data_IF_114922799781
#
_entry.id   IF_114922799781
#
_cell.length_a   1.000
_cell.length_b   1.000
_cell.length_c   1.000
_cell.angle_alpha   90.00
_cell.angle_beta   90.00
_cell.angle_gamma   90.00
#
_symmetry.space_group_name_H-M   'P 1'
#
loop_
_entity.id
_entity.type
_entity.pdbx_description
1 polymer ?
2 non-polymer ?
3 non-polymer ?
4 non-polymer ?
5 non-polymer ?
6 water ?
#
# COMPACT_ATOMS: atom_id res chain seq x y z
N UNK A 2 -16.80 0.84 15.03
CA UNK A 2 -16.10 2.12 15.07
C UNK A 2 -15.91 2.68 13.66
N UNK A 3 -15.77 3.99 13.56
CA UNK A 3 -15.72 4.67 12.26
C UNK A 3 -14.45 4.43 11.46
N UNK A 4 -13.44 3.81 12.07
CA UNK A 4 -12.22 3.49 11.35
C UNK A 4 -12.51 2.45 10.29
N UNK A 5 -12.13 2.71 9.04
CA UNK A 5 -12.27 1.67 8.02
C UNK A 5 -11.16 1.67 6.98
N UNK A 6 -10.90 0.48 6.43
CA UNK A 6 -9.84 0.34 5.45
C UNK A 6 -10.25 -0.63 4.35
N UNK A 7 -9.89 -0.28 3.12
CA UNK A 7 -10.14 -1.09 1.96
C UNK A 7 -8.82 -1.28 1.23
N UNK A 8 -8.33 -2.51 1.21
CA UNK A 8 -7.16 -2.81 0.40
C UNK A 8 -7.58 -3.77 -0.70
N UNK A 9 -7.60 -3.27 -1.93
CA UNK A 9 -8.03 -4.11 -3.04
C UNK A 9 -7.00 -4.06 -4.16
N UNK A 10 -6.73 -5.20 -4.80
CA UNK A 10 -5.90 -5.14 -6.01
C UNK A 10 -6.65 -4.42 -7.13
N UNK A 11 -5.94 -3.94 -8.14
CA UNK A 11 -6.60 -3.20 -9.22
C UNK A 11 -7.34 -4.16 -10.14
N UNK A 12 -8.51 -3.74 -10.61
CA UNK A 12 -9.36 -4.61 -11.41
C UNK A 12 -8.79 -4.80 -12.82
N UNK A 13 -8.29 -3.72 -13.40
CA UNK A 13 -7.77 -3.75 -14.76
C UNK A 13 -6.57 -4.65 -14.96
N UNK A 14 -6.43 -5.16 -16.17
CA UNK A 14 -5.34 -6.07 -16.50
C UNK A 14 -3.99 -5.37 -16.53
N UNK A 15 -2.97 -6.06 -16.03
CA UNK A 15 -1.59 -5.58 -16.09
C UNK A 15 -0.81 -6.48 -17.04
N UNK A 16 0.09 -5.90 -17.82
CA UNK A 16 0.80 -6.67 -18.84
C UNK A 16 2.31 -6.72 -18.64
N UNK A 17 2.86 -7.92 -18.78
CA UNK A 17 4.27 -8.17 -18.53
C UNK A 17 5.21 -7.50 -19.53
N UNK A 18 6.17 -6.77 -18.99
CA UNK A 18 7.13 -6.04 -19.79
C UNK A 18 7.56 -4.79 -19.06
N UNK A 19 8.21 -3.89 -19.79
CA UNK A 19 8.61 -2.63 -19.20
C UNK A 19 7.31 -1.84 -19.14
N UNK A 20 6.87 -1.49 -17.94
CA UNK A 20 5.62 -0.76 -17.78
C UNK A 20 5.72 0.59 -18.48
N UNK A 21 4.75 0.90 -19.35
CA UNK A 21 4.80 2.09 -20.20
C UNK A 21 4.64 3.38 -19.41
N UNK A 22 4.02 3.28 -18.24
CA UNK A 22 3.82 4.41 -17.36
C UNK A 22 3.57 3.93 -15.94
N UNK A 23 3.31 4.87 -15.03
CA UNK A 23 2.98 4.49 -13.67
C UNK A 23 1.72 3.61 -13.67
N UNK A 24 1.81 2.43 -13.07
CA UNK A 24 0.64 1.55 -13.05
C UNK A 24 0.26 1.13 -11.64
N UNK A 25 -0.98 1.43 -11.26
CA UNK A 25 -1.47 1.05 -9.94
C UNK A 25 -1.58 -0.47 -9.79
N UNK A 26 -0.86 -1.01 -8.81
CA UNK A 26 -1.02 -2.41 -8.42
C UNK A 26 -2.15 -2.63 -7.41
N UNK A 27 -2.30 -1.69 -6.48
CA UNK A 27 -3.28 -1.82 -5.41
C UNK A 27 -3.91 -0.46 -5.12
N UNK A 28 -5.12 -0.50 -4.59
CA UNK A 28 -5.84 0.69 -4.16
C UNK A 28 -6.14 0.54 -2.68
N UNK A 29 -5.92 1.64 -1.96
CA UNK A 29 -5.98 1.67 -0.51
C UNK A 29 -6.85 2.84 -0.07
N UNK A 30 -7.97 2.54 0.57
CA UNK A 30 -8.85 3.60 1.05
C UNK A 30 -9.21 3.44 2.51
N UNK A 31 -8.74 4.37 3.33
CA UNK A 31 -8.93 4.27 4.77
C UNK A 31 -9.43 5.61 5.29
N UNK A 32 -10.23 5.56 6.34
CA UNK A 32 -10.79 6.79 6.86
C UNK A 32 -11.44 6.71 8.22
N UNK A 33 -11.49 7.87 8.86
CA UNK A 33 -12.32 8.05 10.03
C UNK A 33 -12.85 9.47 10.15
N UNK A 34 -14.12 9.56 10.54
CA UNK A 34 -14.84 10.81 10.71
C UNK A 34 -14.55 11.46 12.05
N UNK A 35 -14.24 10.63 13.05
CA UNK A 35 -14.05 11.11 14.41
C UNK A 35 -12.58 10.98 14.81
N UNK A 36 -12.13 11.89 15.69
CA UNK A 36 -10.73 12.37 15.77
C UNK A 36 -9.62 11.32 15.75
N UNK A 37 -8.53 11.70 15.07
CA UNK A 37 -7.31 10.91 14.99
C UNK A 37 -6.17 11.81 14.50
N UNK A 38 -4.96 11.28 14.50
CA UNK A 38 -3.80 12.03 14.04
C UNK A 38 -3.15 11.64 12.72
N UNK A 39 -3.44 10.45 12.22
CA UNK A 39 -2.72 9.95 11.07
C UNK A 39 -2.83 8.46 10.80
N UNK A 40 -2.12 8.02 9.77
CA UNK A 40 -2.29 6.68 9.22
C UNK A 40 -0.97 6.11 8.75
N UNK A 41 -0.77 4.80 8.93
CA UNK A 41 0.43 4.17 8.39
C UNK A 41 0.21 2.75 7.87
N UNK A 42 1.02 2.35 6.90
CA UNK A 42 1.00 1.02 6.34
C UNK A 42 2.35 0.36 6.60
N UNK A 43 2.30 -0.72 7.38
CA UNK A 43 3.49 -1.48 7.73
C UNK A 43 3.50 -2.76 6.92
N UNK A 44 4.41 -2.87 5.94
CA UNK A 44 4.47 -4.12 5.19
C UNK A 44 4.91 -5.30 6.06
N UNK A 45 4.29 -6.46 5.86
CA UNK A 45 4.59 -7.63 6.67
C UNK A 45 5.08 -8.77 5.79
N UNK A 46 5.69 -9.77 6.41
CA UNK A 46 6.22 -10.90 5.69
C UNK A 46 7.32 -10.53 4.72
N UNK A 47 7.21 -11.02 3.50
CA UNK A 47 8.24 -10.84 2.49
C UNK A 47 8.03 -9.52 1.75
N UNK A 48 7.01 -8.78 2.17
CA UNK A 48 6.73 -7.44 1.66
C UNK A 48 7.60 -6.42 2.37
N UNK A 49 8.47 -6.90 3.25
CA UNK A 49 9.24 -6.04 4.13
C UNK A 49 9.98 -4.98 3.32
N UNK A 50 9.76 -3.72 3.67
CA UNK A 50 10.40 -2.62 2.98
C UNK A 50 9.70 -2.12 1.72
N UNK A 51 8.38 -2.29 1.66
CA UNK A 51 7.57 -1.78 0.56
C UNK A 51 7.50 -2.62 -0.71
N UNK A 52 7.57 -3.94 -0.58
CA UNK A 52 7.71 -4.81 -1.75
C UNK A 52 6.56 -5.77 -2.06
N UNK A 53 6.22 -5.88 -3.34
CA UNK A 53 5.40 -6.98 -3.84
C UNK A 53 6.36 -8.14 -4.04
N UNK A 54 5.95 -9.36 -3.68
CA UNK A 54 6.76 -10.54 -4.00
C UNK A 54 6.09 -11.46 -5.04
N UNK A 55 6.82 -11.70 -6.13
CA UNK A 55 6.38 -12.56 -7.23
C UNK A 55 6.51 -14.06 -6.94
N UNK A 56 5.80 -14.88 -7.70
CA UNK A 56 5.89 -16.32 -7.52
C UNK A 56 7.17 -16.82 -8.20
N UNK A 57 7.88 -15.90 -8.84
CA UNK A 57 9.18 -16.20 -9.43
C UNK A 57 10.34 -15.82 -8.51
N UNK A 58 10.01 -15.32 -7.32
CA UNK A 58 11.02 -14.94 -6.35
C UNK A 58 11.50 -13.50 -6.46
N UNK A 59 10.83 -12.71 -7.30
CA UNK A 59 11.23 -11.32 -7.51
C UNK A 59 10.47 -10.37 -6.60
N UNK A 60 11.20 -9.40 -6.04
CA UNK A 60 10.56 -8.30 -5.34
C UNK A 60 10.41 -7.15 -6.32
N UNK A 61 9.31 -6.42 -6.19
CA UNK A 61 9.07 -5.24 -7.00
C UNK A 61 8.61 -4.13 -6.07
N UNK A 62 9.27 -2.98 -6.16
CA UNK A 62 8.99 -1.88 -5.26
C UNK A 62 7.63 -1.25 -5.49
N UNK A 63 6.88 -1.07 -4.41
CA UNK A 63 5.62 -0.33 -4.46
C UNK A 63 5.82 1.13 -4.04
N UNK A 64 5.11 2.04 -4.70
CA UNK A 64 5.15 3.46 -4.36
C UNK A 64 3.78 3.97 -3.92
N UNK A 65 3.76 5.08 -3.20
CA UNK A 65 2.50 5.66 -2.74
C UNK A 65 2.29 7.09 -3.24
N UNK A 66 1.03 7.51 -3.30
CA UNK A 66 0.68 8.88 -3.69
C UNK A 66 0.44 9.73 -2.44
N UNK A 67 -0.57 9.36 -1.66
CA UNK A 67 -0.89 10.07 -0.43
C UNK A 67 0.22 10.00 0.64
N UNK A 68 0.70 8.80 0.95
CA UNK A 68 1.61 8.67 2.08
C UNK A 68 3.07 8.87 1.70
N UNK A 69 3.94 8.83 2.71
CA UNK A 69 5.38 9.01 2.52
C UNK A 69 6.14 7.85 3.17
N UNK A 70 7.18 7.39 2.49
CA UNK A 70 7.91 6.22 2.96
C UNK A 70 8.94 6.56 4.04
N UNK A 71 8.86 5.86 5.16
CA UNK A 71 9.91 5.92 6.16
C UNK A 71 10.52 4.54 6.27
N UNK A 72 11.73 4.37 5.75
CA UNK A 72 12.36 3.06 5.70
C UNK A 72 12.94 2.70 7.04
N UNK A 73 13.45 3.71 7.73
CA UNK A 73 13.98 3.54 9.07
C UNK A 73 12.91 2.87 9.91
N UNK A 74 11.67 3.25 9.67
CA UNK A 74 10.53 2.61 10.32
C UNK A 74 9.78 1.54 9.51
N UNK A 75 10.22 1.25 8.30
CA UNK A 75 9.47 0.33 7.43
C UNK A 75 7.96 0.64 7.37
N UNK A 76 7.60 1.90 7.16
CA UNK A 76 6.18 2.24 7.03
C UNK A 76 5.89 3.40 6.10
N UNK A 77 4.79 3.31 5.36
CA UNK A 77 4.27 4.47 4.68
C UNK A 77 3.42 5.20 5.71
N UNK A 78 3.51 6.52 5.79
CA UNK A 78 2.64 7.22 6.72
C UNK A 78 2.14 8.51 6.11
N UNK A 79 1.02 8.98 6.64
CA UNK A 79 0.51 10.28 6.30
C UNK A 79 -0.12 10.85 7.56
N UNK A 80 0.15 12.12 7.83
CA UNK A 80 -0.45 12.80 8.97
C UNK A 80 -1.57 13.75 8.55
N UNK A 81 -2.80 13.40 8.91
CA UNK A 81 -3.96 14.23 8.61
C UNK A 81 -4.99 14.12 9.73
N UNK A 82 -5.62 15.24 10.08
CA UNK A 82 -6.64 15.25 11.14
C UNK A 82 -8.12 15.17 10.72
N UNK A 83 -8.38 14.94 9.43
CA UNK A 83 -9.71 15.21 8.86
C UNK A 83 -10.50 13.93 8.54
N UNK A 84 -11.84 14.03 8.56
CA UNK A 84 -12.77 12.91 8.34
C UNK A 84 -12.70 12.29 6.95
N UNK A 85 -12.28 13.07 5.96
CA UNK A 85 -12.28 12.62 4.57
C UNK A 85 -11.51 11.32 4.38
N UNK A 86 -12.16 10.33 3.78
CA UNK A 86 -11.52 9.05 3.47
C UNK A 86 -10.31 9.30 2.58
N UNK A 87 -9.18 8.70 2.92
CA UNK A 87 -7.97 8.91 2.15
C UNK A 87 -7.92 8.02 0.93
N UNK A 88 -7.67 8.65 -0.21
CA UNK A 88 -7.63 7.97 -1.48
C UNK A 88 -6.17 7.79 -1.80
N UNK A 89 -5.67 6.57 -1.68
CA UNK A 89 -4.26 6.33 -1.95
C UNK A 89 -4.09 5.05 -2.75
N UNK A 90 -2.99 5.00 -3.49
CA UNK A 90 -2.74 3.88 -4.36
C UNK A 90 -1.30 3.39 -4.22
N UNK A 91 -1.13 2.08 -4.15
CA UNK A 91 0.19 1.49 -4.29
C UNK A 91 0.36 1.22 -5.77
N UNK A 92 1.44 1.72 -6.34
CA UNK A 92 1.65 1.59 -7.76
C UNK A 92 3.10 1.28 -8.06
N UNK A 93 3.34 0.82 -9.28
CA UNK A 93 4.69 0.63 -9.76
C UNK A 93 5.11 1.76 -10.69
N UNK A 94 6.35 2.19 -10.48
CA UNK A 94 7.01 3.21 -11.28
C UNK A 94 7.08 2.78 -12.74
N UNK A 95 6.96 3.74 -13.66
CA UNK A 95 7.05 3.45 -15.08
C UNK A 95 8.40 2.83 -15.41
N UNK A 96 8.43 2.00 -16.45
CA UNK A 96 9.65 1.36 -16.89
C UNK A 96 9.95 0.12 -16.07
N UNK A 97 9.30 0.02 -14.92
CA UNK A 97 9.41 -1.17 -14.09
C UNK A 97 9.05 -2.39 -14.91
N UNK A 98 9.93 -3.38 -14.91
CA UNK A 98 9.66 -4.62 -15.62
C UNK A 98 8.78 -5.52 -14.78
N UNK A 99 7.70 -6.00 -15.37
CA UNK A 99 6.89 -6.98 -14.68
C UNK A 99 6.94 -8.27 -15.47
N UNK A 100 6.82 -9.38 -14.77
CA UNK A 100 6.85 -10.69 -15.41
C UNK A 100 5.46 -11.27 -15.27
N UNK A 101 5.05 -12.08 -16.26
CA UNK A 101 3.69 -12.63 -16.29
C UNK A 101 3.48 -13.67 -15.19
N UNK A 102 3.31 -13.20 -13.95
CA UNK A 102 3.15 -14.08 -12.80
C UNK A 102 2.36 -13.41 -11.67
N UNK A 103 2.27 -14.08 -10.52
CA UNK A 103 1.48 -13.57 -9.40
C UNK A 103 2.29 -12.78 -8.36
N UNK A 104 1.94 -11.51 -8.20
CA UNK A 104 2.60 -10.63 -7.25
C UNK A 104 1.77 -10.49 -5.97
N UNK A 105 2.42 -10.66 -4.83
CA UNK A 105 1.71 -10.63 -3.56
C UNK A 105 2.14 -9.47 -2.68
N UNK A 106 1.18 -8.95 -1.94
CA UNK A 106 1.47 -7.96 -0.92
C UNK A 106 0.72 -8.28 0.36
N UNK A 107 1.46 -8.33 1.45
CA UNK A 107 0.87 -8.42 2.77
C UNK A 107 1.31 -7.20 3.55
N UNK A 108 0.46 -6.77 4.47
CA UNK A 108 0.82 -5.73 5.40
C UNK A 108 -0.14 -5.68 6.55
N UNK A 109 -0.04 -4.62 7.32
CA UNK A 109 -1.00 -4.31 8.35
C UNK A 109 -1.13 -2.81 8.32
N UNK A 110 -2.34 -2.31 8.51
CA UNK A 110 -2.56 -0.87 8.54
C UNK A 110 -2.79 -0.42 9.98
N UNK A 111 -2.32 0.78 10.30
CA UNK A 111 -2.48 1.31 11.64
C UNK A 111 -2.97 2.75 11.60
N UNK A 112 -3.76 3.11 12.61
CA UNK A 112 -4.26 4.46 12.77
C UNK A 112 -3.62 4.96 14.05
N UNK A 113 -3.49 6.28 14.21
CA UNK A 113 -2.90 6.78 15.45
C UNK A 113 -3.39 8.14 15.93
N UNK A 114 -2.85 8.55 17.07
CA UNK A 114 -3.13 9.84 17.68
C UNK A 114 -1.85 10.39 18.29
N UNK A 115 -1.76 11.71 18.31
CA UNK A 115 -0.56 12.38 18.80
C UNK A 115 -0.75 12.96 20.19
N UNK A 116 -0.20 12.29 21.19
CA UNK A 116 0.08 12.91 22.48
C UNK A 116 1.37 12.33 23.05
N UNK A 117 2.40 13.14 23.32
CA UNK A 117 2.55 14.47 22.77
C UNK A 117 3.96 14.71 22.20
N UNK A 118 4.04 14.78 20.89
CA UNK A 118 3.01 14.12 20.13
C UNK A 118 3.80 12.98 19.53
N UNK A 119 3.60 11.80 20.11
CA UNK A 119 4.26 10.58 19.66
C UNK A 119 3.21 9.50 19.51
N UNK A 120 3.44 8.62 18.55
CA UNK A 120 2.34 7.85 17.99
C UNK A 120 1.70 6.86 18.96
N UNK A 121 0.40 7.02 19.17
CA UNK A 121 -0.35 6.00 19.88
C UNK A 121 -1.33 5.35 18.90
N UNK A 122 -1.32 4.03 18.81
CA UNK A 122 -2.09 3.37 17.75
C UNK A 122 -3.54 3.10 18.17
N UNK A 123 -4.46 3.78 17.50
CA UNK A 123 -5.87 3.63 17.80
C UNK A 123 -6.49 2.40 17.12
N UNK A 124 -6.05 2.10 15.90
CA UNK A 124 -6.57 0.95 15.18
C UNK A 124 -5.59 0.29 14.23
N UNK A 125 -5.83 -0.99 13.97
CA UNK A 125 -5.04 -1.75 13.02
C UNK A 125 -5.91 -2.72 12.24
N UNK A 126 -5.49 -3.00 11.02
CA UNK A 126 -6.11 -4.05 10.22
C UNK A 126 -5.02 -4.71 9.40
N UNK A 127 -5.11 -6.02 9.20
CA UNK A 127 -4.11 -6.69 8.38
C UNK A 127 -4.61 -6.73 6.95
N UNK A 128 -4.01 -5.92 6.09
CA UNK A 128 -4.31 -5.92 4.67
C UNK A 128 -3.50 -6.97 3.94
N UNK A 129 -4.06 -7.46 2.84
CA UNK A 129 -3.31 -8.26 1.89
C UNK A 129 -4.00 -8.23 0.53
N UNK A 130 -3.26 -8.58 -0.51
CA UNK A 130 -3.79 -8.59 -1.86
C UNK A 130 -2.79 -9.19 -2.82
N UNK A 131 -3.28 -9.59 -3.98
CA UNK A 131 -2.42 -10.16 -5.00
C UNK A 131 -2.88 -9.71 -6.37
N UNK A 132 -1.95 -9.69 -7.31
CA UNK A 132 -2.25 -9.32 -8.68
C UNK A 132 -1.48 -10.20 -9.66
N UNK A 133 -2.19 -10.80 -10.60
CA UNK A 133 -1.57 -11.69 -11.58
C UNK A 133 -1.35 -11.02 -12.94
N UNK A 134 -0.08 -10.82 -13.30
CA UNK A 134 0.27 -10.10 -14.52
C UNK A 134 0.14 -10.94 -15.79
N UNK A 135 -0.66 -10.45 -16.73
CA UNK A 135 -0.88 -11.15 -18.00
C UNK A 135 0.28 -10.91 -18.95
N UNK A 136 0.17 -11.44 -20.17
CA UNK A 136 1.29 -11.39 -21.12
C UNK A 136 0.93 -10.82 -22.50
N UNK A 137 1.95 -10.39 -23.24
CA UNK A 137 1.71 -9.78 -24.53
C UNK A 137 2.03 -10.66 -25.72
N UNK A 138 2.04 -11.98 -25.52
CA UNK A 138 2.37 -12.92 -26.58
C UNK A 138 3.87 -13.24 -26.60
X LIG B 1 11.96 -7.76 1.16
X LIG B 1 12.65 -7.09 0.35
X LIG B 1 10.80 -7.29 1.60
X LIG B 1 12.45 -8.96 1.54
X LIG C 1 12.41 -0.09 -6.42
X LIG C 1 12.25 1.08 -7.37
X LIG C 1 11.73 -1.36 -6.88
X LIG C 1 13.82 -0.30 -5.90
X LIG C 1 11.58 0.35 -5.11
X LIG C 1 11.94 -0.14 -3.82
X LIG C 1 10.74 -0.03 -2.89
X LIG C 1 10.81 1.21 -2.10
X LIG C 1 12.16 1.36 -1.54
X LIG C 1 9.82 1.16 -1.02
X LIG C 1 10.51 2.36 -2.96
X LIG D 1 6.71 5.91 -2.04
X LIG E 1 7.20 9.09 10.99
X LIG E 1 6.93 7.62 11.32
X LIG E 1 5.43 7.34 11.29
X LIG E 1 4.70 8.34 12.16
X LIG E 1 5.10 9.77 11.80
X LIG E 1 4.42 10.76 12.73
X LIG E 1 8.57 9.36 11.09
X LIG E 1 7.59 6.79 10.40
X LIG E 1 5.19 6.04 11.76
X LIG E 1 5.01 8.10 13.51
X LIG E 1 6.50 9.91 11.91
X LIG E 1 3.38 11.41 12.05
#
# INVERSE_FOLDING_TARGET
>A
MNTFHVDFAPNTGEIFAGKQPGDVTMFTLTMGDTAPHGGWRLIPTGDSKGGYMISADGDYVGLYSYMMSWVGIDNNWYINDDSPKDIKDHLYVKAGTVLKPTTYKFTGRVEEYVFDNKQSTVINSKDVSGEVTVKQGLEHHHHHH
>B hetero
1 GAI C N1 N2 N3
>C hetero
1 PC P1 O1 O3 O4 O2 C1 C2 N1 C3 C4 C5
>D hetero
1 CL CL
>E hetero
1 GAL C1 C2 C3 C4 C5 C6 O1 O2 O3 O4 O5 O6
#
